data_IF_769207390574
#
_entry.id   IF_769207390574
#
_cell.length_a   1.000
_cell.length_b   1.000
_cell.length_c   1.000
_cell.angle_alpha   90.00
_cell.angle_beta   90.00
_cell.angle_gamma   90.00
#
_symmetry.space_group_name_H-M   'P 1'
#
loop_
_entity.id
_entity.type
_entity.pdbx_description
1 polymer ?
#
# COMPACT_ATOMS: atom_id res chain seq x y z
N UNK A 1 19.97 22.34 -58.62
CA UNK A 1 21.23 22.57 -58.38
C UNK A 1 21.22 23.07 -58.02
N UNK A 2 22.59 23.64 -56.83
CA UNK A 2 22.48 24.78 -56.12
C UNK A 2 21.16 24.38 -54.62
N UNK A 3 22.18 24.40 -53.45
CA UNK A 3 23.30 25.41 -52.77
C UNK A 3 22.81 26.57 -52.11
N UNK A 4 22.09 27.09 -51.19
CA UNK A 4 22.67 26.82 -49.64
C UNK A 4 24.17 28.00 -49.77
N UNK A 5 23.20 28.92 -48.92
CA UNK A 5 24.12 30.18 -48.13
C UNK A 5 22.96 31.06 -47.13
N UNK A 6 23.36 31.56 -45.72
CA UNK A 6 24.35 31.05 -45.19
C UNK A 6 24.73 31.83 -43.95
N UNK A 7 24.40 32.14 -43.19
CA UNK A 7 24.35 33.11 -41.73
C UNK A 7 25.68 34.30 -41.89
N UNK A 8 25.98 34.74 -40.88
CA UNK A 8 26.39 34.95 -39.48
C UNK A 8 26.18 36.59 -38.59
N UNK A 9 25.70 36.84 -37.55
CA UNK A 9 25.88 37.53 -36.86
C UNK A 9 25.35 38.91 -35.79
N UNK A 10 25.54 39.52 -35.02
CA UNK A 10 25.74 38.74 -33.43
C UNK A 10 25.94 39.81 -32.36
N UNK A 11 25.45 39.34 -31.27
CA UNK A 11 25.30 39.72 -29.81
C UNK A 11 24.78 41.04 -29.39
N UNK A 12 24.56 41.65 -27.82
CA UNK A 12 24.38 42.01 -26.85
C UNK A 12 23.52 43.45 -27.07
N UNK A 13 22.83 43.65 -25.92
CA UNK A 13 22.34 43.67 -24.35
C UNK A 13 22.23 44.87 -23.51
N UNK A 14 21.25 44.90 -22.68
CA UNK A 14 21.09 45.15 -21.89
C UNK A 14 20.96 46.75 -21.31
N UNK A 15 19.60 47.24 -21.49
CA UNK A 15 19.16 48.22 -20.08
C UNK A 15 18.74 49.57 -20.61
N UNK A 16 18.05 50.01 -19.75
CA UNK A 16 17.68 51.43 -18.95
C UNK A 16 17.12 52.73 -19.14
N UNK A 17 16.26 53.25 -18.26
CA UNK A 17 15.63 55.10 -18.58
C UNK A 17 14.68 55.75 -19.06
N UNK A 18 13.67 55.38 -18.27
CA UNK A 18 12.54 56.45 -17.56
C UNK A 18 12.25 57.46 -18.65
N UNK A 19 11.14 57.87 -18.73
CA UNK A 19 10.07 59.34 -18.25
C UNK A 19 10.32 60.33 -19.48
N UNK A 20 8.88 60.63 -19.92
CA UNK A 20 8.26 61.68 -20.24
C UNK A 20 7.17 61.80 -20.27
N UNK A 21 7.01 63.56 -20.06
CA UNK A 21 5.35 63.69 -19.77
C UNK A 21 4.85 64.64 -21.07
N UNK A 22 4.12 65.48 -21.03
CA UNK A 22 3.23 66.48 -21.46
C UNK A 22 2.91 66.10 -23.34
N UNK A 23 1.53 66.54 -23.92
CA UNK A 23 0.67 67.72 -23.71
C UNK A 23 -0.36 67.81 -24.54
N UNK A 24 -1.72 68.34 -24.70
CA UNK A 24 -2.51 69.10 -23.85
C UNK A 24 -3.69 68.79 -24.72
N UNK A 25 -4.88 69.72 -24.22
CA UNK A 25 -6.09 69.97 -24.41
C UNK A 25 -7.32 69.16 -24.50
N UNK A 26 -8.99 70.03 -24.19
CA UNK A 26 -8.83 71.11 -24.36
C UNK A 26 -10.61 71.38 -23.58
N UNK A 27 -10.57 72.39 -23.06
CA UNK A 27 -11.67 73.58 -22.01
C UNK A 27 -12.64 73.87 -22.91
N UNK A 28 -13.94 73.63 -22.62
CA UNK A 28 -14.88 74.71 -23.03
C UNK A 28 -15.53 74.42 -21.61
N UNK A 29 -15.79 75.95 -21.45
CA UNK A 29 -16.77 76.33 -20.38
C UNK A 29 -18.41 77.15 -20.58
N UNK A 30 -19.07 76.74 -19.91
CA UNK A 30 -20.73 76.06 -20.12
C UNK A 30 -20.77 77.11 -19.16
N UNK A 31 -21.93 77.56 -19.19
CA UNK A 31 -23.26 78.50 -17.95
C UNK A 31 -23.40 77.61 -16.70
N UNK A 32 -23.63 78.33 -15.39
CA UNK A 32 -24.00 77.46 -14.03
C UNK A 32 -25.78 77.86 -13.92
N UNK A 33 -25.98 76.96 -13.59
CA UNK A 33 -27.59 76.96 -12.83
C UNK A 33 -27.83 76.58 -11.80
N UNK A 34 -28.57 77.03 -10.93
CA UNK A 34 -28.52 76.69 -9.40
C UNK A 34 -29.12 75.65 -8.57
N UNK A 35 -28.05 75.41 -7.41
CA UNK A 35 -28.11 74.23 -7.00
C UNK A 35 -29.34 73.40 -6.37
N UNK A 36 -29.63 72.42 -6.42
CA UNK A 36 -30.26 71.75 -6.21
C UNK A 36 -29.71 70.42 -5.01
N UNK A 37 -29.90 70.21 -3.62
CA UNK A 37 -28.99 70.00 -2.55
C UNK A 37 -29.78 67.98 -3.41
N UNK A 38 -28.33 68.03 -3.39
CA UNK A 38 -28.19 66.34 -4.15
C UNK A 38 -28.18 65.18 -2.81
N UNK A 39 -29.51 64.35 -2.63
CA UNK A 39 -29.13 63.50 -1.26
C UNK A 39 -27.93 62.74 -1.71
N UNK A 40 -27.36 62.70 -0.25
CA UNK A 40 -26.19 62.16 0.13
C UNK A 40 -26.54 60.61 -0.41
N UNK A 41 -25.20 59.93 -0.87
CA UNK A 41 -25.44 58.62 -1.54
C UNK A 41 -25.55 57.95 0.07
N UNK A 42 -26.54 56.61 0.67
CA UNK A 42 -26.23 56.21 1.82
C UNK A 42 -25.30 55.10 1.50
N UNK A 43 -24.11 55.07 2.14
CA UNK A 43 -23.47 53.81 2.03
C UNK A 43 -24.22 52.47 1.94
N UNK A 44 -23.63 51.95 1.13
CA UNK A 44 -24.16 50.04 0.96
C UNK A 44 -23.69 49.74 2.21
N UNK A 45 -24.02 48.69 2.94
CA UNK A 45 -23.65 48.17 3.84
C UNK A 45 -22.51 46.68 3.10
N UNK A 46 -21.03 47.13 2.96
CA UNK A 46 -20.02 46.01 2.87
C UNK A 46 -20.68 44.71 3.33
N UNK A 47 -20.69 43.40 2.56
CA UNK A 47 -21.42 42.33 3.18
C UNK A 47 -19.99 41.90 4.13
N UNK A 48 -19.99 41.74 5.59
CA UNK A 48 -19.56 41.29 6.35
C UNK A 48 -18.72 39.80 5.66
N UNK A 49 -17.57 39.79 5.72
CA UNK A 49 -17.17 37.94 5.36
C UNK A 49 -17.33 37.39 5.95
N UNK A 50 -18.41 36.10 5.44
CA UNK A 50 -18.78 35.06 6.20
C UNK A 50 -17.22 34.53 7.00
N UNK A 51 -17.02 34.30 8.46
CA UNK A 51 -15.85 33.64 8.53
C UNK A 51 -15.58 32.09 7.68
N UNK A 52 -14.06 32.15 7.13
CA UNK A 52 -13.80 30.75 6.76
C UNK A 52 -13.94 29.69 7.51
N UNK A 53 -14.41 28.22 7.47
CA UNK A 53 -14.55 27.25 8.91
C UNK A 53 -13.20 27.03 8.78
N UNK A 54 -12.97 27.90 10.22
CA UNK A 54 -11.99 26.75 10.87
C UNK A 54 -11.24 25.56 10.69
N UNK A 55 -10.65 25.08 10.41
CA UNK A 55 -10.32 23.77 10.01
C UNK A 55 -10.23 23.06 11.22
N UNK A 56 -11.14 22.18 11.76
CA UNK A 56 -11.28 21.18 12.89
C UNK A 56 -9.72 20.71 12.88
N UNK A 57 -8.83 20.89 14.12
CA UNK A 57 -7.52 20.28 13.92
C UNK A 57 -7.53 18.80 13.91
N UNK A 58 -7.10 18.22 12.81
CA UNK A 58 -6.69 16.69 12.57
C UNK A 58 -6.46 16.41 13.81
N UNK A 59 -6.66 15.33 14.47
CA UNK A 59 -6.16 14.49 15.17
C UNK A 59 -4.32 13.50 14.50
N UNK A 60 -3.39 13.57 14.73
CA UNK A 60 -2.42 13.00 14.76
C UNK A 60 -3.05 11.60 13.96
N UNK A 61 -2.55 11.08 13.24
CA UNK A 61 -2.72 9.55 13.20
C UNK A 61 -1.64 8.58 12.00
N UNK A 62 -1.17 7.78 12.44
CA UNK A 62 -0.84 6.91 11.74
C UNK A 62 -0.79 6.85 10.34
N UNK A 63 0.51 6.63 9.66
CA UNK A 63 -0.06 6.87 7.88
C UNK A 63 0.41 5.23 7.53
N UNK A 64 0.17 4.23 8.54
CA UNK A 64 0.46 2.40 8.19
C UNK A 64 -0.93 1.90 8.75
N UNK A 65 -1.56 2.77 9.68
CA UNK A 65 -2.57 1.96 10.10
C UNK A 65 -3.97 3.09 10.90
N UNK A 66 -3.53 4.02 10.51
CA UNK A 66 -5.01 5.13 11.29
C UNK A 66 -4.89 5.33 12.43
N UNK A 67 -4.28 4.58 13.71
CA UNK A 67 -4.30 4.56 14.72
C UNK A 67 -3.97 6.24 15.37
N UNK A 68 -4.56 6.44 16.43
CA UNK A 68 -4.42 7.80 17.14
C UNK A 68 -3.25 8.22 18.07
N UNK A 69 -2.46 8.91 17.27
CA UNK A 69 -0.72 9.04 18.06
C UNK A 69 -1.03 10.64 18.45
N UNK A 70 -0.66 10.55 19.72
CA UNK A 70 -0.48 12.09 20.73
C UNK A 70 1.22 12.44 19.91
N UNK A 71 1.40 13.63 20.30
CA UNK A 71 2.44 14.77 19.77
C UNK A 71 3.86 13.85 19.79
N UNK A 72 3.95 13.22 20.93
CA UNK A 72 5.37 12.55 21.43
C UNK A 72 5.42 10.94 20.67
N UNK A 73 4.16 10.45 19.79
CA UNK A 73 4.13 9.33 19.62
C UNK A 73 4.15 8.86 18.00
N UNK A 74 5.52 9.34 17.86
CA UNK A 74 6.03 9.56 16.17
C UNK A 74 6.86 7.99 15.48
N UNK A 75 7.88 7.07 16.47
CA UNK A 75 8.50 6.20 15.41
C UNK A 75 8.03 5.52 14.39
N UNK A 76 7.57 6.16 13.29
CA UNK A 76 7.51 5.21 12.17
C UNK A 76 8.78 4.44 11.60
N UNK A 77 8.28 3.45 12.22
CA UNK A 77 10.05 2.49 11.78
C UNK A 77 9.21 1.06 10.44
N UNK A 78 8.47 1.30 9.67
CA UNK A 78 8.29 0.73 8.75
C UNK A 78 9.51 -0.77 8.47
N UNK A 79 9.28 -2.07 9.11
CA UNK A 79 9.55 -3.13 8.92
C UNK A 79 8.98 -4.10 8.51
N UNK A 80 9.11 -4.30 7.03
CA UNK A 80 8.67 -5.60 6.59
C UNK A 80 9.41 -6.81 6.86
N UNK A 81 8.13 -8.10 7.33
CA UNK A 81 8.84 -9.25 7.31
C UNK A 81 7.96 -10.12 5.75
N UNK A 82 8.64 -11.26 5.48
CA UNK A 82 8.55 -12.10 4.37
C UNK A 82 7.90 -13.29 5.01
N UNK A 83 6.85 -13.43 5.26
CA UNK A 83 5.93 -14.28 6.15
C UNK A 83 5.21 -15.58 4.62
N UNK A 84 5.50 -16.78 5.20
CA UNK A 84 5.34 -17.84 4.36
C UNK A 84 3.43 -18.03 4.37
N UNK A 85 3.01 -18.74 3.18
CA UNK A 85 1.43 -18.90 2.89
C UNK A 85 1.05 -20.40 2.71
N UNK A 86 2.37 -20.82 2.67
CA UNK A 86 1.80 -22.65 2.42
C UNK A 86 1.33 -23.58 3.63
N UNK A 87 0.19 -24.52 2.97
CA UNK A 87 -0.62 -24.87 3.49
C UNK A 87 -0.07 -25.50 5.34
N UNK A 88 1.45 -26.46 5.41
CA UNK A 88 2.04 -26.93 6.36
C UNK A 88 2.48 -25.80 7.50
N UNK A 89 2.53 -24.33 7.05
CA UNK A 89 3.22 -23.16 7.77
C UNK A 89 1.71 -22.15 8.36
N UNK A 90 0.63 -22.72 8.10
CA UNK A 90 0.08 -21.87 9.17
C UNK A 90 -0.86 -22.70 10.04
N UNK A 91 -1.29 -22.03 11.29
CA UNK A 91 -1.37 -20.40 11.15
C UNK A 91 0.26 -20.14 11.45
N UNK A 92 0.21 -18.44 10.93
CA UNK A 92 1.83 -17.51 11.20
C UNK A 92 1.42 -16.91 12.47
N UNK A 93 2.51 -16.57 12.59
CA UNK A 93 2.85 -15.62 14.07
C UNK A 93 2.60 -14.23 13.53
N UNK A 94 1.83 -13.13 14.47
CA UNK A 94 2.23 -11.54 13.75
C UNK A 94 1.31 -11.10 12.91
N UNK A 95 0.53 -11.65 12.17
CA UNK A 95 0.06 -11.31 10.78
C UNK A 95 -1.33 -10.20 11.49
N UNK A 96 -1.89 -10.43 12.88
CA UNK A 96 -2.65 -9.68 13.24
C UNK A 96 -2.56 -8.33 14.05
N UNK A 97 -1.10 -8.15 13.88
CA UNK A 97 -0.54 -7.29 14.80
C UNK A 97 0.36 -6.36 13.48
N UNK A 98 0.19 -6.75 12.27
CA UNK A 98 0.90 -6.00 11.45
C UNK A 98 0.12 -4.85 11.00
N UNK A 99 0.15 -3.59 10.24
CA UNK A 99 -0.50 -2.45 10.09
C UNK A 99 -1.06 -2.63 8.86
N UNK A 100 -0.25 -3.32 8.10
CA UNK A 100 -0.10 -3.17 6.38
C UNK A 100 0.36 -5.25 6.01
N UNK A 101 -0.74 -5.84 5.70
CA UNK A 101 0.01 -7.33 5.09
C UNK A 101 -0.87 -6.95 2.70
N UNK A 102 0.82 -7.30 2.32
CA UNK A 102 0.84 -7.36 0.88
C UNK A 102 0.87 -9.37 1.20
N UNK A 103 -0.09 -9.30 0.10
CA UNK A 103 -0.11 -10.72 -0.42
C UNK A 103 0.12 -10.99 -2.06
N UNK A 104 1.01 -11.82 -2.49
CA UNK A 104 1.65 -11.90 -4.21
C UNK A 104 1.36 -13.55 -4.37
N UNK A 105 1.20 -13.82 -5.64
CA UNK A 105 1.19 -14.74 -6.43
C UNK A 105 2.27 -15.49 -6.95
N UNK A 106 3.12 -16.49 -6.05
CA UNK A 106 4.12 -17.09 -6.02
C UNK A 106 4.47 -18.07 -7.00
N UNK A 107 5.64 -18.95 -6.93
CA UNK A 107 5.87 -19.92 -8.25
C UNK A 107 4.70 -21.37 -7.18
N UNK A 108 4.60 -22.50 -7.87
CA UNK A 108 3.74 -23.22 -7.79
C UNK A 108 2.05 -23.54 -7.33
N UNK A 109 2.09 -22.05 -7.60
CA UNK A 109 0.48 -21.37 -7.43
C UNK A 109 0.06 -21.05 -5.65
N UNK A 110 0.94 -21.31 -5.36
CA UNK A 110 1.28 -20.69 -3.66
C UNK A 110 1.40 -19.32 -3.66
N UNK A 111 0.62 -18.47 -2.58
CA UNK A 111 1.15 -17.33 -2.11
C UNK A 111 2.16 -16.35 -1.59
N UNK A 112 2.42 -15.61 -1.13
CA UNK A 112 3.46 -15.05 -0.37
C UNK A 112 2.93 -13.44 0.58
N UNK A 113 3.08 -13.77 1.85
CA UNK A 113 2.86 -12.33 1.96
C UNK A 113 4.15 -11.61 3.19
N UNK A 114 4.22 -10.48 2.15
CA UNK A 114 4.92 -9.04 3.11
C UNK A 114 4.55 -8.36 4.19
N UNK A 115 4.59 -8.66 5.65
CA UNK A 115 3.54 -8.05 6.56
C UNK A 115 4.40 -7.16 7.27
N UNK A 116 3.91 -5.34 7.01
CA UNK A 116 4.32 -4.30 8.01
C UNK A 116 4.12 -4.25 9.10
N UNK A 117 5.27 -3.50 9.51
CA UNK A 117 5.36 -3.48 11.40
C UNK A 117 5.63 -1.85 11.49
N UNK A 118 4.79 -0.84 11.50
CA UNK A 118 5.29 0.04 12.34
C UNK A 118 5.02 0.48 13.47
N UNK A 119 3.39 0.55 13.97
CA UNK A 119 2.89 0.94 14.88
C UNK A 119 2.75 -0.19 16.93
N UNK A 120 2.69 -1.42 16.18
CA UNK A 120 2.22 -2.65 16.69
C UNK A 120 3.76 -3.62 16.58
N UNK A 121 4.20 -4.44 17.77
CA UNK A 121 5.50 -5.01 17.19
C UNK A 121 5.29 -6.16 18.10
N UNK A 122 4.51 -7.19 17.34
CA UNK A 122 4.93 -8.40 17.97
C UNK A 122 5.83 -9.02 18.28
N UNK A 123 6.66 -9.89 19.61
CA UNK A 123 7.93 -10.58 20.18
C UNK A 123 8.26 -11.32 18.98
N UNK A 124 6.85 -12.05 18.08
CA UNK A 124 7.53 -13.03 17.32
C UNK A 124 6.95 -12.47 15.78
N UNK A 125 7.28 -12.94 14.55
CA UNK A 125 6.57 -12.82 13.63
C UNK A 125 7.63 -14.17 12.32
N UNK A 126 6.47 -14.78 11.67
CA UNK A 126 6.28 -16.02 10.79
C UNK A 126 5.73 -16.70 10.20
N UNK A 127 5.87 -18.30 10.12
CA UNK A 127 7.11 -18.19 9.48
C UNK A 127 8.01 -17.21 8.34
N UNK A 128 8.94 -17.05 8.58
CA UNK A 128 10.32 -16.28 7.69
C UNK A 128 10.51 -17.05 6.62
N UNK A 129 10.46 -16.50 4.98
CA UNK A 129 10.84 -17.01 3.95
C UNK A 129 11.34 -16.12 2.90
N UNK A 130 11.75 -16.78 1.90
CA UNK A 130 12.43 -15.94 0.75
C UNK A 130 11.60 -15.00 0.17
N UNK A 131 12.28 -14.39 -0.50
CA UNK A 131 12.15 -12.89 -1.25
C UNK A 131 11.83 -13.35 -2.68
N UNK A 132 11.28 -12.21 -3.24
CA UNK A 132 11.16 -11.67 -4.87
C UNK A 132 11.21 -10.72 -5.03
N UNK A 133 11.99 -10.18 -6.75
CA UNK A 133 12.06 -8.74 -6.59
C UNK A 133 11.36 -7.33 -6.60
N UNK A 134 9.87 -7.89 -6.74
CA UNK A 134 8.63 -7.44 -6.81
C UNK A 134 8.42 -7.13 -5.32
N UNK A 135 8.79 -7.66 -4.07
CA UNK A 135 8.81 -7.83 -2.82
C UNK A 135 9.72 -6.93 -2.29
N UNK A 136 10.55 -6.99 -2.64
CA UNK A 136 11.79 -6.09 -2.67
C UNK A 136 11.94 -4.29 -3.16
N UNK A 137 11.04 -4.25 -4.28
CA UNK A 137 10.58 -3.30 -5.02
C UNK A 137 8.82 -2.08 -4.04
N UNK A 138 8.52 -3.18 -3.75
CA UNK A 138 7.50 -2.67 -2.31
C UNK A 138 8.62 -2.03 -0.81
N UNK A 139 9.59 -3.33 -0.36
CA UNK A 139 10.13 -2.63 0.16
C UNK A 139 10.92 -1.26 -0.31
N UNK A 140 11.56 -0.95 -0.98
CA UNK A 140 12.29 0.13 -1.54
C UNK A 140 11.36 1.67 -1.35
N UNK A 141 9.67 1.18 -1.62
CA UNK A 141 8.80 2.45 -1.75
C UNK A 141 8.44 2.97 -0.74
N UNK A 142 8.46 1.54 0.75
CA UNK A 142 8.09 1.91 2.02
C UNK A 142 9.41 2.99 2.72
N UNK A 143 10.57 2.60 2.03
CA UNK A 143 12.21 2.73 2.98
C UNK A 143 12.20 1.58 3.88
N UNK A 144 11.22 0.65 3.78
CA UNK A 144 11.03 -0.18 5.13
C UNK A 144 12.24 -1.23 5.14
N UNK A 145 12.36 -1.60 6.65
CA UNK A 145 13.58 -2.24 6.98
C UNK A 145 13.09 -3.78 6.96
N UNK A 146 14.16 -4.91 6.26
CA UNK A 146 13.13 -6.20 5.59
C UNK A 146 13.85 -7.31 6.43
N UNK A 147 13.19 -8.12 6.87
CA UNK A 147 13.16 -9.48 6.85
C UNK A 147 13.16 -10.49 6.21
N UNK A 148 13.64 -11.62 5.50
CA UNK A 148 13.42 -12.89 4.81
C UNK A 148 14.28 -13.63 4.85
N UNK A 149 14.28 -14.70 4.39
CA UNK A 149 15.24 -16.13 4.05
C UNK A 149 15.21 -16.45 2.96
N UNK A 150 16.21 -15.95 2.46
CA UNK A 150 16.60 -16.92 0.81
C UNK A 150 16.26 -16.10 -0.27
N UNK A 151 16.86 -16.12 -1.07
CA UNK A 151 16.86 -14.73 -2.48
C UNK A 151 17.40 -15.41 -3.77
N UNK A 152 16.97 -15.68 -4.62
CA UNK A 152 17.47 -15.96 -6.06
C UNK A 152 17.97 -15.09 -7.19
N UNK A 153 19.23 -15.19 -7.56
CA UNK A 153 19.63 -13.69 -8.65
C UNK A 153 18.95 -13.90 -9.31
N UNK A 154 18.36 -12.92 -10.23
CA UNK A 154 17.88 -12.91 -11.42
C UNK A 154 18.62 -11.94 -12.37
N UNK A 155 18.33 -11.74 -13.33
CA UNK A 155 19.38 -10.97 -14.53
C UNK A 155 18.29 -9.83 -15.62
N UNK A 156 18.96 -9.00 -15.77
CA UNK A 156 17.80 -8.36 -16.81
C UNK A 156 16.99 -7.05 -15.66
N UNK A 157 15.93 -6.63 -16.51
CA UNK A 157 15.28 -5.83 -15.31
C UNK A 157 14.60 -6.19 -14.10
N UNK A 158 14.79 -7.75 -14.00
CA UNK A 158 14.34 -8.57 -12.59
C UNK A 158 15.53 -8.37 -11.57
N UNK A 159 16.51 -7.95 -12.28
CA UNK A 159 17.99 -8.30 -10.77
C UNK A 159 17.93 -7.33 -9.61
N UNK A 160 18.07 -7.12 -8.72
CA UNK A 160 17.86 -6.83 -7.24
C UNK A 160 19.09 -6.98 -6.66
N UNK A 161 20.23 -6.45 -5.60
CA UNK A 161 21.48 -7.04 -5.96
C UNK A 161 21.28 -6.65 -4.25
N UNK A 162 20.94 -7.34 -3.28
CA UNK A 162 20.39 -7.50 -2.04
C UNK A 162 21.53 -6.16 -0.71
N UNK A 163 22.58 -6.12 -1.60
CA UNK A 163 23.60 -5.07 -0.87
C UNK A 163 23.78 -3.96 -1.33
N UNK A 164 22.58 -3.65 -2.34
CA UNK A 164 22.03 -2.13 -2.72
C UNK A 164 21.18 -1.73 -1.88
N UNK A 165 20.41 -2.79 -1.48
CA UNK A 165 19.43 -2.46 -0.78
C UNK A 165 20.05 -2.20 1.14
N UNK A 166 20.57 -1.21 1.32
CA UNK A 166 21.18 -1.50 3.03
C UNK A 166 20.76 -1.71 4.27
N UNK A 167 19.01 -1.72 4.34
CA UNK A 167 17.85 -1.96 5.50
C UNK A 167 17.37 -3.64 4.63
N UNK A 168 17.98 -4.44 4.76
CA UNK A 168 17.54 -5.50 4.06
C UNK A 168 18.72 -6.71 4.67
N UNK A 169 17.67 -7.95 5.65
CA UNK A 169 18.96 -8.22 6.68
C UNK A 169 18.24 -9.62 6.34
N UNK A 170 18.88 -10.58 5.74
CA UNK A 170 18.66 -11.99 5.65
C UNK A 170 18.91 -12.89 6.86
N UNK A 171 17.78 -13.69 6.51
CA UNK A 171 17.58 -14.70 8.17
C UNK A 171 18.70 -15.32 8.58
N UNK A 172 19.90 -15.12 8.34
CA UNK A 172 21.39 -15.79 9.37
C UNK A 172 21.23 -15.03 10.55
N UNK A 173 21.12 -13.70 10.64
CA UNK A 173 21.06 -13.47 11.80
C UNK A 173 20.33 -13.77 13.42
N UNK A 174 21.01 -13.52 14.41
CA UNK A 174 20.81 -14.53 15.85
C UNK A 174 18.97 -14.00 16.39
N UNK A 175 18.70 -12.94 15.42
CA UNK A 175 17.60 -12.93 16.16
C UNK A 175 16.15 -13.87 14.95
N UNK A 176 16.06 -14.49 13.72
CA UNK A 176 16.17 -15.07 13.25
C UNK A 176 16.21 -16.97 13.78
N UNK A 177 15.37 -17.52 14.78
CA UNK A 177 15.26 -18.78 14.96
C UNK A 177 14.42 -19.68 14.55
N UNK A 178 14.97 -21.50 15.04
CA UNK A 178 14.03 -22.54 14.21
C UNK A 178 12.97 -22.98 14.99
N UNK A 179 11.49 -22.47 15.03
CA UNK A 179 10.67 -22.82 16.15
C UNK A 179 9.62 -23.57 15.21
N UNK A 180 9.60 -25.33 15.86
CA UNK A 180 8.91 -25.69 15.21
C UNK A 180 7.40 -26.35 15.74
N UNK A 181 6.46 -25.30 15.37
CA UNK A 181 5.04 -24.93 15.90
C UNK A 181 4.37 -25.81 15.37
N UNK A 182 4.48 -27.38 14.84
CA UNK A 182 3.69 -28.00 14.11
C UNK A 182 4.32 -28.25 12.15
N UNK A 183 5.39 -27.51 12.27
CA UNK A 183 5.87 -26.66 10.91
C UNK A 183 7.18 -27.95 10.88
N UNK A 184 7.41 -28.30 9.57
CA UNK A 184 8.61 -28.82 8.90
C UNK A 184 9.95 -27.84 8.91
N UNK A 185 11.13 -28.12 9.13
CA UNK A 185 12.38 -27.60 8.97
C UNK A 185 12.47 -26.02 8.02
N UNK A 186 11.97 -26.17 6.65
CA UNK A 186 11.66 -25.25 6.10
C UNK A 186 10.79 -24.19 6.26
N UNK A 187 9.72 -24.63 6.73
CA UNK A 187 8.77 -23.05 7.20
C UNK A 187 8.76 -23.28 8.85
N UNK A 188 9.96 -23.52 9.87
CA UNK A 188 10.13 -23.51 10.84
C UNK A 188 10.72 -21.84 11.30
N UNK A 189 11.00 -21.48 10.93
CA UNK A 189 12.35 -20.52 11.23
C UNK A 189 11.60 -19.52 11.46
N UNK A 190 11.59 -18.24 12.36
CA UNK A 190 10.98 -16.98 13.04
C UNK A 190 12.09 -16.47 13.23
N UNK A 191 10.88 -14.72 13.08
CA UNK A 191 11.75 -13.32 13.33
C UNK A 191 11.71 -13.63 14.98
N UNK A 192 12.09 -12.75 15.79
CA UNK A 192 12.31 -11.79 16.94
C UNK A 192 12.29 -10.55 16.97
N UNK A 193 10.99 -9.61 15.87
CA UNK A 193 10.57 -9.02 15.66
C UNK A 193 11.21 -7.38 15.77
N UNK A 194 11.45 -7.55 17.85
CA UNK A 194 11.56 -6.59 18.56
C UNK A 194 12.51 -6.62 18.63
N UNK A 195 13.56 -7.68 18.84
CA UNK A 195 15.16 -7.92 18.63
C UNK A 195 15.59 -7.47 17.77
N UNK A 196 15.19 -7.59 16.32
CA UNK A 196 15.02 -7.39 14.90
C UNK A 196 15.67 -5.91 14.99
N UNK A 197 13.83 -5.41 14.86
CA UNK A 197 13.88 -3.49 14.93
C UNK A 197 15.34 -3.03 15.89
N UNK A 198 15.28 -3.56 17.36
CA UNK A 198 16.38 -2.85 17.73
C UNK A 198 17.74 -3.19 17.63
N UNK A 199 17.89 -3.87 16.76
CA UNK A 199 19.85 -4.68 16.71
C UNK A 199 19.79 -3.92 15.29
N UNK A 200 18.78 -3.77 14.29
CA UNK A 200 19.81 -3.32 12.82
C UNK A 200 18.64 -2.11 12.74
N UNK A 201 17.60 -1.15 13.25
CA UNK A 201 17.18 -0.34 12.44
C UNK A 201 17.86 1.16 12.55
N UNK A 202 18.99 1.28 13.36
CA UNK A 202 20.02 2.00 13.89
C UNK A 202 19.44 3.60 13.89
N UNK A 203 19.86 4.45 12.92
CA UNK A 203 19.44 6.03 13.09
C UNK A 203 18.60 6.52 12.23
N UNK A 204 17.67 5.44 11.42
CA UNK A 204 16.97 5.77 9.93
C UNK A 204 16.04 6.27 10.42
N UNK A 205 15.87 7.03 9.52
CA UNK A 205 14.39 7.81 9.58
C UNK A 205 13.52 8.08 8.16
N UNK A 206 13.22 6.91 7.83
CA UNK A 206 12.62 6.86 6.46
C UNK A 206 11.24 8.10 6.10
N UNK A 207 10.91 7.96 4.69
CA UNK A 207 10.17 8.91 4.69
C UNK A 207 8.99 8.11 4.16
N UNK A 208 7.92 9.24 4.90
CA UNK A 208 6.62 9.25 4.80
C UNK A 208 5.62 9.53 3.45
N UNK A 209 5.33 9.07 2.81
CA UNK A 209 4.00 9.18 1.89
C UNK A 209 2.66 9.10 1.83
N UNK A 210 1.76 9.78 1.64
CA UNK A 210 0.62 9.89 1.13
C UNK A 210 0.23 8.79 0.22
N UNK A 211 -0.68 7.84 0.54
CA UNK A 211 -0.45 6.34 -0.45
C UNK A 211 -2.19 6.27 -0.39
N UNK A 212 -2.64 6.70 0.76
CA UNK A 212 -4.10 7.01 1.23
C UNK A 212 -4.08 7.63 2.28
N UNK A 213 -5.54 7.91 3.28
CA UNK A 213 -5.54 8.59 4.07
C UNK A 213 -6.16 7.61 5.28
N UNK A 214 -6.65 8.28 6.56
CA UNK A 214 -7.45 7.13 7.65
C UNK A 214 -8.35 8.22 8.06
N UNK A 215 -9.57 7.95 8.36
CA UNK A 215 -10.44 8.80 8.69
C UNK A 215 -11.48 7.93 9.40
N UNK A 216 -12.25 8.03 10.65
CA UNK A 216 -12.55 7.41 11.54
C UNK A 216 -14.26 7.22 11.21
N UNK A 217 -14.96 6.28 10.86
CA UNK A 217 -16.48 6.53 10.61
C UNK A 217 -16.80 6.79 9.14
N UNK A 218 -15.69 7.20 8.17
CA UNK A 218 -15.58 7.29 6.81
C UNK A 218 -17.04 6.83 6.43
N UNK A 219 -17.77 7.12 5.27
CA UNK A 219 -18.41 6.77 4.17
C UNK A 219 -18.74 6.73 2.79
N UNK A 220 -18.68 5.38 2.25
CA UNK A 220 -18.87 5.62 0.93
C UNK A 220 -20.10 5.30 0.59
N UNK A 221 -21.13 6.30 0.63
CA UNK A 221 -22.38 6.26 0.86
C UNK A 221 -22.79 5.84 -0.87
N UNK A 222 -22.45 6.05 -2.10
CA UNK A 222 -22.66 5.57 -3.29
C UNK A 222 -21.77 4.29 -3.60
N UNK A 223 -21.02 3.83 -3.04
CA UNK A 223 -20.31 2.35 -2.97
C UNK A 223 -21.04 1.29 -2.47
N UNK A 224 -20.89 0.04 -3.57
CA UNK A 224 -21.83 -1.09 -3.53
C UNK A 224 -21.85 -1.83 -2.26
N UNK A 225 -22.92 -2.17 -1.28
CA UNK A 225 -22.67 -2.56 -0.10
C UNK A 225 -22.34 -4.53 -0.54
N UNK A 226 -21.22 -4.61 0.65
CA UNK A 226 -20.45 -5.99 -0.26
C UNK A 226 -21.24 -6.91 1.08
N UNK A 227 -21.34 -8.19 1.09
CA UNK A 227 -21.35 -9.26 2.06
C UNK A 227 -20.27 -10.00 1.72
N UNK A 228 -19.68 -10.53 0.45
CA UNK A 228 -18.88 -11.50 0.42
C UNK A 228 -17.63 -10.62 -1.60
N UNK A 229 -16.57 -11.24 -0.77
CA UNK A 229 -15.36 -11.48 -1.76
C UNK A 229 -14.58 -12.34 -2.25
N UNK A 230 -14.18 -12.75 -3.20
CA UNK A 230 -13.24 -13.79 -3.38
C UNK A 230 -12.41 -13.57 -4.51
N UNK A 231 -11.13 -13.93 -4.52
CA UNK A 231 -9.88 -13.57 -4.97
C UNK A 231 -9.66 -14.76 -5.34
N UNK A 232 -9.20 -15.33 -6.85
CA UNK A 232 -8.77 -16.31 -7.02
C UNK A 232 -7.28 -15.74 -7.69
N UNK A 233 -6.61 -16.01 -7.01
CA UNK A 233 -5.02 -15.44 -7.70
C UNK A 233 -5.04 -16.61 -8.71
N UNK A 234 -5.09 -18.01 -8.25
CA UNK A 234 -5.54 -18.88 -9.64
C UNK A 234 -6.23 -19.83 -8.81
N UNK A 235 -6.85 -20.98 -9.67
CA UNK A 235 -7.38 -21.92 -9.64
C UNK A 235 -7.42 -22.76 -8.39
N UNK A 236 -6.69 -22.53 -7.56
CA UNK A 236 -5.67 -23.11 -6.77
C UNK A 236 -5.66 -22.28 -6.06
N UNK A 237 -5.63 -21.07 -5.23
CA UNK A 237 -5.17 -20.52 -4.71
C UNK A 237 -6.46 -19.54 -4.73
N UNK A 238 -7.37 -19.48 -4.02
CA UNK A 238 -8.62 -18.78 -3.75
C UNK A 238 -8.57 -18.25 -2.71
N UNK A 239 -8.92 -16.53 -2.35
CA UNK A 239 -8.94 -16.34 -1.49
C UNK A 239 -10.14 -15.73 -0.95
N UNK A 240 -11.39 -16.06 0.25
CA UNK A 240 -12.54 -15.35 0.44
C UNK A 240 -12.73 -14.81 1.81
N UNK A 241 -13.82 -13.81 1.35
CA UNK A 241 -13.57 -12.38 2.73
C UNK A 241 -15.34 -12.39 2.77
N UNK A 242 -15.71 -12.73 3.90
CA UNK A 242 -16.93 -12.58 4.55
C UNK A 242 -16.75 -11.40 5.47
N UNK A 243 -17.75 -10.33 5.26
CA UNK A 243 -18.21 -8.85 6.12
C UNK A 243 -19.21 -9.03 7.40
N UNK A 244 -18.86 -8.86 8.50
CA UNK A 244 -19.25 -8.53 9.42
C UNK A 244 -19.51 -6.88 10.32
N UNK A 245 -20.83 -7.19 9.72
CA UNK A 245 -21.22 -5.06 9.82
C UNK A 245 -21.10 -5.41 11.13
N UNK A 246 -21.30 -5.70 12.00
CA UNK A 246 -21.24 -5.64 13.88
C UNK A 246 -19.94 -5.18 14.45
N UNK A 247 -19.19 -6.02 13.86
CA UNK A 247 -17.64 -6.05 14.38
C UNK A 247 -16.85 -4.88 13.66
N UNK A 248 -17.56 -4.60 11.89
CA UNK A 248 -17.01 -3.85 11.50
C UNK A 248 -15.46 -3.92 10.76
N UNK A 249 -15.85 -5.79 10.11
CA UNK A 249 -14.69 -6.20 9.48
C UNK A 249 -14.54 -7.31 8.77
N UNK A 250 -13.72 -7.61 7.32
CA UNK A 250 -13.56 -8.78 6.61
C UNK A 250 -13.09 -10.07 7.26
N UNK A 251 -13.52 -10.75 7.50
CA UNK A 251 -13.29 -12.18 8.00
C UNK A 251 -12.93 -12.85 7.00
N UNK A 252 -11.54 -13.59 6.46
CA UNK A 252 -10.54 -14.00 5.65
C UNK A 252 -10.70 -15.39 6.00
N UNK A 253 -10.50 -16.23 4.66
CA UNK A 253 -11.14 -17.63 4.58
C UNK A 253 -9.90 -17.65 2.97
N UNK A 254 -9.52 -18.83 3.87
CA UNK A 254 -8.40 -19.88 2.39
C UNK A 254 -8.89 -21.04 2.36
N UNK A 255 -8.49 -21.47 1.14
CA UNK A 255 -8.82 -23.37 0.63
C UNK A 255 -9.99 -23.80 1.41
N UNK A 256 -11.15 -23.44 1.93
CA UNK A 256 -12.66 -23.69 2.27
C UNK A 256 -12.50 -23.23 3.57
N UNK A 257 -11.75 -23.33 4.50
CA UNK A 257 -11.74 -23.01 5.86
C UNK A 257 -11.31 -21.22 6.10
N UNK A 258 -11.88 -21.47 7.27
CA UNK A 258 -11.15 -20.08 8.16
C UNK A 258 -10.12 -19.75 7.83
N UNK A 259 -9.00 -18.40 7.83
CA UNK A 259 -8.25 -18.44 8.17
C UNK A 259 -7.42 -18.04 9.32
N UNK A 260 -6.06 -18.54 10.00
CA UNK A 260 -5.94 -18.38 11.49
C UNK A 260 -4.80 -17.52 11.39
N UNK A 261 -4.37 -17.24 12.45
CA UNK A 261 -2.91 -16.48 12.80
C UNK A 261 -3.06 -16.52 14.31
N UNK A 262 -1.48 -16.48 14.76
CA UNK A 262 -0.80 -16.73 16.32
C UNK A 262 -0.87 -15.29 16.61
N UNK A 263 -1.57 -14.32 17.57
CA UNK A 263 -1.04 -13.52 18.31
C UNK A 263 0.16 -13.80 19.57
N UNK A 264 1.63 -13.82 19.12
CA UNK A 264 2.51 -14.91 20.61
C UNK A 264 2.54 -13.46 21.55
N UNK A 265 2.35 -13.86 22.73
CA UNK A 265 2.88 -13.39 23.81
C UNK A 265 3.82 -12.95 24.03
N UNK A 266 3.95 -11.34 24.23
CA UNK A 266 5.83 -11.24 24.85
C UNK A 266 6.03 -11.19 26.01
N UNK A 267 5.54 -11.34 26.94
CA UNK A 267 6.02 -11.82 28.09
C UNK A 267 6.69 -13.35 28.55
N UNK A 268 6.53 -13.84 27.57
CA UNK A 268 6.47 -15.04 27.99
C UNK A 268 7.95 -16.03 27.24
N UNK A 269 8.78 -17.00 27.55
CA UNK A 269 10.12 -17.36 26.78
C UNK A 269 9.74 -19.55 27.42
N UNK A 270 9.54 -20.23 26.46
CA UNK A 270 9.13 -19.86 25.11
C UNK A 270 7.84 -19.06 24.70
N UNK A 271 7.38 -18.19 23.71
CA UNK A 271 6.43 -17.54 23.80
C UNK A 271 4.99 -18.35 23.47
N UNK A 272 4.29 -18.52 24.26
CA UNK A 272 2.75 -19.17 24.18
C UNK A 272 2.15 -17.92 22.87
N UNK A 273 0.92 -18.07 22.42
CA UNK A 273 0.05 -17.84 21.26
C UNK A 273 -1.31 -18.13 21.60
N UNK A 274 -2.35 -16.78 21.32
CA UNK A 274 -3.48 -16.92 20.66
C UNK A 274 -3.78 -17.65 19.37
N UNK A 275 -4.64 -18.11 19.04
CA UNK A 275 -5.26 -18.40 17.85
C UNK A 275 -6.32 -18.01 17.78
N UNK A 276 -6.21 -17.01 16.77
CA UNK A 276 -7.40 -16.07 16.27
C UNK A 276 -8.05 -16.19 14.60
N UNK A 277 -9.12 -16.39 14.35
CA UNK A 277 -9.45 -15.54 13.29
C UNK A 277 -9.05 -14.34 12.16
N UNK A 278 -8.40 -14.93 11.10
CA UNK A 278 -7.72 -13.49 10.62
C UNK A 278 -8.98 -12.08 10.20
N UNK A 279 -8.89 -11.21 10.73
CA UNK A 279 -9.79 -9.87 10.51
C UNK A 279 -9.30 -9.07 9.66
N UNK A 280 -9.80 -8.43 8.97
CA UNK A 280 -9.33 -7.07 7.67
C UNK A 280 -10.09 -6.13 8.19
N UNK A 281 -9.32 -5.00 8.38
CA UNK A 281 -10.42 -3.46 8.44
C UNK A 281 -10.97 -3.01 7.42
N UNK A 282 -9.58 -2.60 6.23
CA UNK A 282 -9.45 -2.25 4.41
C UNK A 282 -9.21 -3.67 4.30
N UNK A 283 -9.48 -3.92 2.95
CA UNK A 283 -9.18 -4.64 2.05
C UNK A 283 -8.91 -3.92 0.88
N UNK A 284 -7.84 -3.88 0.21
CA UNK A 284 -7.37 -3.48 -1.42
C UNK A 284 -6.91 -4.39 -1.87
N UNK A 285 -7.58 -4.59 -3.05
CA UNK A 285 -7.12 -5.41 -4.52
C UNK A 285 -6.72 -4.51 -5.39
N UNK A 286 -5.28 -4.62 -5.50
CA UNK A 286 -4.58 -4.03 -6.43
C UNK A 286 -4.13 -5.08 -7.81
N UNK A 287 -4.79 -4.68 -8.79
CA UNK A 287 -4.24 -5.72 -10.45
C UNK A 287 -3.38 -4.63 -11.09
N UNK A 288 -2.38 -5.88 -10.83
CA UNK A 288 -0.56 -5.54 -11.52
C UNK A 288 -0.91 -6.67 -12.57
N UNK A 289 0.58 -6.15 -14.02
CA UNK A 289 0.44 -7.18 -14.82
C UNK A 289 1.59 -8.51 -14.66
N UNK A 290 0.92 -9.72 -14.47
CA UNK A 290 1.41 -10.57 -14.21
C UNK A 290 1.86 -11.52 -15.13
N UNK A 291 3.18 -11.98 -14.87
CA UNK A 291 3.66 -12.56 -16.14
C UNK A 291 4.76 -13.94 -15.71
N UNK A 292 5.97 -14.18 -16.46
CA UNK A 292 6.90 -14.81 -16.29
C UNK A 292 7.96 -14.33 -16.65
N UNK A 293 9.43 -14.60 -15.54
CA UNK A 293 10.54 -14.18 -15.86
C UNK A 293 11.62 -15.09 -16.74
N UNK A 294 11.69 -14.26 -18.21
CA UNK A 294 12.48 -15.75 -19.07
C UNK A 294 13.93 -16.26 -18.62
N UNK A 295 13.88 -17.17 -19.36
CA UNK A 295 15.02 -18.04 -18.60
C UNK A 295 16.01 -17.63 -18.79
N UNK A 296 16.52 -16.81 -20.08
CA UNK A 296 17.90 -16.01 -20.03
C UNK A 296 17.75 -15.43 -18.73
N UNK A 297 16.71 -14.65 -17.66
CA UNK A 297 16.63 -13.70 -16.55
C UNK A 297 16.72 -14.29 -15.23
N UNK A 298 17.08 -15.75 -15.17
CA UNK A 298 17.22 -16.66 -14.25
C UNK A 298 17.97 -17.72 -14.40
N UNK A 299 18.94 -17.23 -14.21
CA UNK A 299 20.88 -18.10 -14.19
C UNK A 299 21.03 -19.08 -13.68
N UNK A 300 21.10 -19.84 -13.80
CA UNK A 300 21.06 -21.39 -12.76
C UNK A 300 19.76 -21.82 -12.60
N UNK A 301 19.10 -21.49 -12.57
CA UNK A 301 17.39 -21.97 -12.15
C UNK A 301 16.19 -21.88 -13.12
N UNK A 302 15.88 -22.61 -14.27
CA UNK A 302 14.62 -22.47 -14.77
C UNK A 302 13.14 -22.81 -13.91
N UNK A 303 13.06 -22.27 -12.99
CA UNK A 303 12.34 -22.72 -11.96
C UNK A 303 10.63 -21.82 -12.35
N UNK A 304 10.41 -21.20 -13.13
CA UNK A 304 9.80 -20.35 -13.61
C UNK A 304 9.23 -18.80 -13.25
N UNK A 305 9.67 -18.70 -12.63
CA UNK A 305 9.61 -17.55 -11.82
C UNK A 305 8.63 -16.68 -12.20
N UNK A 306 8.09 -15.84 -11.10
CA UNK A 306 6.88 -15.11 -11.74
C UNK A 306 7.70 -13.42 -11.81
N UNK A 307 7.32 -12.85 -12.74
CA UNK A 307 7.11 -11.47 -13.04
C UNK A 307 5.58 -10.52 -12.28
N UNK A 308 5.99 -9.81 -11.73
CA UNK A 308 4.72 -8.94 -11.36
C UNK A 308 5.39 -7.49 -11.55
N UNK A 309 4.81 -6.94 -12.23
CA UNK A 309 4.85 -5.22 -12.68
C UNK A 309 4.00 -3.93 -11.66
N UNK A 310 5.23 -3.65 -10.44
CA UNK A 310 4.13 -2.51 -9.67
C UNK A 310 4.75 -0.87 -9.71
N UNK A 311 5.14 -0.38 -11.14
CA UNK A 311 5.01 0.85 -11.98
C UNK A 311 4.36 0.71 -13.12
N UNK A 312 3.58 2.14 -12.85
CA UNK A 312 2.61 2.27 -13.97
C UNK A 312 1.85 2.74 -13.40
N UNK A 313 0.21 1.93 -13.59
CA UNK A 313 -1.02 2.57 -13.23
C UNK A 313 -1.93 0.80 -13.31
N UNK A 314 -2.92 0.75 -12.97
CA UNK A 314 -3.48 0.08 -12.75
C UNK A 314 -4.92 0.01 -11.95
N UNK A 315 -6.07 -1.14 -12.17
CA UNK A 315 -7.56 -1.02 -11.44
C UNK A 315 -6.96 -0.64 -9.92
N UNK A 316 -7.65 -0.88 -9.39
CA UNK A 316 -8.22 -1.34 -7.81
C UNK A 316 -9.63 -1.17 -7.65
N UNK A 317 -9.90 -2.13 -6.46
CA UNK A 317 -11.12 -2.20 -5.88
C UNK A 317 -10.97 -2.08 -4.31
N UNK A 318 -11.49 -1.17 -3.96
CA UNK A 318 -11.45 -1.08 -2.51
C UNK A 318 -12.60 -1.38 -1.82
N UNK A 319 -12.48 -2.37 -0.52
CA UNK A 319 -13.37 -2.89 0.42
C UNK A 319 -13.36 -2.53 2.04
N UNK A 320 -14.30 -1.26 1.91
CA UNK A 320 -13.86 -0.36 3.33
C UNK A 320 -15.24 -0.54 4.01
N UNK A 321 -15.46 -1.05 5.11
CA UNK A 321 -16.75 -0.74 6.03
C UNK A 321 -18.06 -1.61 5.18
N UNK A 322 -17.73 -2.41 4.88
CA UNK A 322 -18.56 -3.12 3.73
C UNK A 322 -19.03 -2.47 2.57
N UNK A 323 -18.50 -1.93 1.95
CA UNK A 323 -18.86 -0.86 0.83
C UNK A 323 -17.68 -1.25 -0.53
N UNK A 324 -17.78 -1.77 -1.12
CA UNK A 324 -17.02 -1.77 -2.74
C UNK A 324 -16.92 0.05 -3.35
N UNK A 325 -15.79 -0.07 -3.44
CA UNK A 325 -15.33 1.22 -4.32
C UNK A 325 -14.46 1.20 -5.42
N UNK A 326 -14.86 1.52 -6.45
CA UNK A 326 -13.78 1.70 -7.66
C UNK A 326 -12.34 2.74 -7.50
N UNK A 327 -11.53 2.10 -8.01
CA UNK A 327 -10.68 3.09 -8.44
C UNK A 327 -9.35 2.48 -8.89
N UNK A 328 -8.07 3.51 -8.84
CA UNK A 328 -6.97 3.12 -9.35
C UNK A 328 -5.62 3.17 -8.47
N UNK A 329 -4.67 2.12 -9.16
CA UNK A 329 -3.34 2.74 -8.23
C UNK A 329 -2.33 3.01 -9.43
N UNK A 330 -1.51 4.26 -8.81
CA UNK A 330 -0.39 4.72 -9.57
C UNK A 330 1.04 5.10 -9.08
N UNK A 331 2.11 4.22 -10.01
CA UNK A 331 3.50 4.79 -9.07
C UNK A 331 4.53 4.71 -10.43
N UNK A 332 5.21 5.91 -11.04
CA UNK A 332 5.33 6.05 -12.28
C UNK A 332 6.94 5.15 -12.09
N UNK A 333 7.52 5.23 -11.22
CA UNK A 333 8.88 4.62 -11.36
C UNK A 333 9.08 4.05 -9.96
N UNK A 334 9.92 2.83 -9.80
CA UNK A 334 11.13 2.09 -8.99
C UNK A 334 11.13 3.53 -7.71
N UNK A 335 11.72 4.53 -7.94
CA UNK A 335 12.01 5.52 -6.91
C UNK A 335 10.56 6.77 -6.25
N UNK A 336 9.42 6.05 -7.34
CA UNK A 336 8.15 6.62 -6.22
C UNK A 336 7.39 5.31 -6.00
N UNK A 337 6.22 5.85 -5.26
CA UNK A 337 5.54 5.23 -4.30
C UNK A 337 4.07 5.24 -4.78
N UNK A 338 3.61 3.89 -4.41
CA UNK A 338 2.03 3.72 -4.94
C UNK A 338 0.94 4.21 -4.21
N UNK A 339 0.03 5.14 -5.00
CA UNK A 339 -0.97 6.06 -4.54
C UNK A 339 -2.39 5.46 -5.34
N UNK A 340 -3.12 5.30 -3.97
CA UNK A 340 -4.46 4.43 -4.15
C UNK A 340 -5.27 5.76 -4.27
N UNK A 341 -6.23 5.57 -5.48
CA UNK A 341 -6.97 6.93 -6.33
C UNK A 341 -8.50 6.48 -6.34
N UNK A 342 -9.48 7.34 -5.71
CA UNK A 342 -10.97 6.99 -6.18
C UNK A 342 -10.91 7.29 -7.90
N UNK A 343 -12.02 7.14 -8.47
CA UNK A 343 -12.59 7.59 -10.14
C UNK A 343 -12.32 8.66 -10.13
N UNK A 344 -12.25 9.80 -9.04
CA UNK A 344 -12.27 11.78 -8.76
C UNK A 344 -10.83 11.70 -9.14
N UNK A 345 -10.14 11.05 -8.71
CA UNK A 345 -8.38 11.36 -8.77
C UNK A 345 -8.15 11.45 -7.34
N UNK A 346 -8.67 11.61 -6.00
CA UNK A 346 -8.46 11.66 -5.11
C UNK A 346 -8.20 10.55 -4.15
N UNK A 347 -6.93 10.55 -2.99
CA UNK A 347 -6.98 9.41 -2.58
C UNK A 347 -7.82 8.99 -2.03
N UNK A 348 -7.36 7.61 -1.90
CA UNK A 348 -9.03 6.46 -0.96
C UNK A 348 -8.53 7.16 0.63
N UNK A 349 -9.39 6.70 1.15
CA UNK A 349 -9.86 7.27 2.84
C UNK A 349 -10.00 5.72 3.45
N UNK A 350 -9.24 5.00 4.51
CA UNK A 350 -9.66 4.09 4.98
C UNK A 350 -10.08 3.94 5.80
N UNK A 351 -10.87 2.81 6.66
CA UNK A 351 -11.05 3.50 8.13
C UNK A 351 -9.87 3.15 9.02
N UNK A 352 -9.64 3.50 9.97
CA UNK A 352 -8.82 3.42 11.09
C UNK A 352 -8.34 1.43 11.60
N UNK A 353 -7.63 0.65 11.19
CA UNK A 353 -7.52 -0.51 11.43
C UNK A 353 -6.66 -1.04 10.63
N UNK A 354 -5.84 -2.39 10.58
CA UNK A 354 -5.05 -3.21 9.94
C UNK A 354 -5.74 -3.27 7.96
N UNK A 355 -4.70 -2.90 7.28
CA UNK A 355 -5.32 -2.83 5.57
C UNK A 355 -4.70 -4.12 4.97
N UNK A 356 -5.04 -5.17 4.43
CA UNK A 356 -4.53 -6.24 3.42
C UNK A 356 -4.98 -5.49 2.20
N UNK A 357 -3.47 -5.87 1.41
CA UNK A 357 -3.53 -5.74 0.04
C UNK A 357 -3.04 -7.23 -0.80
N UNK A 358 -4.37 -7.02 -1.20
CA UNK A 358 -3.99 -8.72 -2.22
C UNK A 358 -3.76 -8.22 -4.14
N UNK A 359 -2.69 -8.14 -4.20
CA UNK A 359 -2.03 -8.12 -5.56
C UNK A 359 -2.21 -8.73 -6.52
N UNK A 360 -3.29 -8.80 -7.32
CA UNK A 360 -4.12 -9.90 -7.84
C UNK A 360 -3.13 -9.71 -9.36
N UNK A 361 -3.29 -10.65 -10.44
CA UNK A 361 -3.55 -10.28 -11.87
C UNK A 361 -4.34 -10.07 -12.49
N UNK A 362 -3.96 -8.60 -13.11
CA UNK A 362 -5.25 -8.13 -13.89
C UNK A 362 -5.82 -8.78 -14.75
N UNK A 363 -5.61 -10.10 -15.25
CA UNK A 363 -7.01 -10.87 -15.61
C UNK A 363 -7.81 -11.52 -15.08
N UNK A 364 -7.16 -11.66 -13.37
CA UNK A 364 -8.18 -12.58 -12.40
C UNK A 364 -9.57 -12.53 -12.53
N UNK A 365 -10.55 -13.54 -12.33
CA UNK A 365 -11.62 -13.64 -12.39
C UNK A 365 -12.25 -13.66 -10.86
N UNK A 366 -11.86 -12.59 -10.27
CA UNK A 366 -12.39 -11.63 -9.04
C UNK A 366 -13.71 -11.45 -9.30
N UNK A 367 -14.39 -11.84 -8.11
CA UNK A 367 -15.90 -11.53 -7.73
C UNK A 367 -16.47 -10.94 -6.77
N UNK A 368 -17.63 -10.35 -5.87
CA UNK A 368 -18.06 -10.07 -4.96
C UNK A 368 -19.41 -9.75 -5.11
N UNK A 369 -19.93 -10.17 -3.86
CA UNK A 369 -21.77 -10.75 -3.66
C UNK A 369 -22.28 -9.57 -2.47
N UNK A 370 -23.27 -9.08 -2.92
CA UNK A 370 -23.82 -7.68 -2.27
C UNK A 370 -24.51 -8.50 -1.15
N UNK A 371 -24.75 -7.41 -0.33
CA UNK A 371 -25.25 -7.45 1.54
C UNK A 371 -26.72 -8.24 0.90
N UNK A 372 -27.18 -8.74 -0.35
CA UNK A 372 -28.40 -9.36 -0.43
C UNK A 372 -28.77 -10.19 -1.22
N UNK A 373 -27.42 -11.17 -1.26
CA UNK A 373 -27.58 -12.14 -2.18
C UNK A 373 -27.70 -13.45 -1.39
N UNK A 374 -28.75 -14.04 -2.40
CA UNK A 374 -29.59 -15.77 -1.34
C UNK A 374 -28.23 -16.24 -1.25
N UNK A 375 -28.38 -17.47 -0.04
CA UNK A 375 -27.22 -18.37 -0.01
C UNK A 375 -26.56 -18.85 0.71
N UNK A 376 -26.64 -19.57 1.64
CA UNK A 376 -25.27 -19.90 2.76
C UNK A 376 -24.29 -19.56 2.21
N UNK A 377 -23.04 -19.20 2.88
CA UNK A 377 -21.56 -19.28 2.62
C UNK A 377 -20.71 -20.52 2.34
N UNK A 378 -20.34 -20.31 1.48
CA UNK A 378 -19.30 -22.14 1.12
C UNK A 378 -17.63 -20.87 0.69
N UNK A 379 -16.81 -20.76 2.02
CA UNK A 379 -15.62 -21.01 0.74
C UNK A 379 -15.21 -21.65 -0.12
N UNK A 380 -14.16 -21.19 -1.04
CA UNK A 380 -13.94 -21.83 -2.26
C UNK A 380 -13.01 -23.06 -1.80
N UNK A 381 -13.42 -24.34 -1.57
CA UNK A 381 -12.40 -25.25 -1.08
C UNK A 381 -10.89 -25.46 -2.15
N UNK A 382 -10.31 -26.33 -1.32
CA UNK A 382 -9.11 -26.33 -1.51
C UNK A 382 -9.18 -27.10 -3.10
N UNK A 383 -8.20 -27.11 -4.08
CA UNK A 383 -7.78 -28.05 -5.12
C UNK A 383 -7.69 -29.45 -4.24
N UNK A 384 -7.81 -30.64 -5.59
CA UNK A 384 -7.42 -31.60 -4.92
C UNK A 384 -5.73 -32.07 -5.11
N UNK A 385 -5.52 -32.34 -3.97
CA UNK A 385 -3.57 -32.87 -3.24
C UNK A 385 -3.14 -33.39 -4.96
N UNK A 386 -3.91 -34.11 -6.01
CA UNK A 386 -3.21 -35.02 -6.61
C UNK A 386 -2.12 -33.74 -7.58
N UNK A 387 -2.47 -32.26 -7.70
CA UNK A 387 -2.45 -31.63 -8.75
C UNK A 387 -1.04 -30.42 -7.95
N UNK A 388 -0.48 -30.98 -6.69
CA UNK A 388 0.14 -29.89 -5.90
C UNK A 388 1.71 -30.38 -6.49
N UNK A 389 2.37 -29.91 -7.01
CA UNK A 389 4.16 -29.66 -7.02
C UNK A 389 4.90 -29.10 -5.99
N UNK A 390 5.27 -29.67 -5.03
CA UNK A 390 5.89 -29.20 -3.65
C UNK A 390 7.03 -28.63 -4.35
N UNK A 391 7.58 -27.08 -4.09
CA UNK A 391 8.65 -26.64 -4.59
C UNK A 391 9.94 -27.85 -3.64
N UNK A 392 11.26 -28.06 -4.42
CA UNK A 392 11.61 -28.66 -3.88
C UNK A 392 12.57 -27.46 -2.52
N UNK A 393 12.63 -27.76 -1.65
CA UNK A 393 13.33 -27.22 -0.25
C UNK A 393 14.26 -26.27 -0.80
N UNK A 394 14.10 -25.62 -0.62
CA UNK A 394 15.38 -24.08 -0.26
C UNK A 394 15.55 -23.94 1.17
N UNK A 395 16.73 -24.52 1.42
CA UNK A 395 17.33 -24.00 2.25
C UNK A 395 18.60 -22.55 2.76
#
# INVERSE_FOLDING_TARGET
MGKRIGVILLLLLLAAVLCACDTAKEAVQASAAPDTPTPEPTATPVPTPTPEPTATPRIPRSNTSGKRLTEDEQPYQPTFISIENHRSARPQSGLMNADIVYEFLIEANYTRFIALFSDDRPCLAGPVRSTRYYLLDEVQEWDAMYGFQGYAQLSGKYRRKLRDYPNVVPGHTREFRRIHLGAKNVHSLYVYLADFITNNYGERSPERHDRFYFEEGIDYADGVSVQRVSLPFTKQAVIDYEYDAAENVFRRYQDGAVFEARIPDAEKEPAEYEIVPVTVKNLIVQFCEYGKVPGENQPGEGKGRRSVELTGCGECAFFIRGKYVKGTWTRETLDDYTRYCLEDGTLVTLEPGNTWIEVLPDNAAWSFAPANAEGAFVPAGAPDAADVQDEPEED
#
